data_IF_632683455887
#
_entry.id   IF_632683455887
#
_cell.length_a   1.000
_cell.length_b   1.000
_cell.length_c   1.000
_cell.angle_alpha   90.00
_cell.angle_beta   90.00
_cell.angle_gamma   90.00
#
_symmetry.space_group_name_H-M   'P 1'
#
loop_
_entity.id
_entity.type
_entity.pdbx_description
1 polymer ?
#
# COMPACT_ATOMS: atom_id res chain seq x y z
N UNK A 1 -0.03 19.79 -14.27
CA UNK A 1 -0.25 18.43 -13.52
C UNK A 1 0.78 18.32 -14.08
N UNK A 2 1.20 17.54 -12.36
CA UNK A 2 2.28 16.99 -12.19
C UNK A 2 2.60 15.35 -13.13
N UNK A 3 3.84 14.89 -13.82
CA UNK A 3 3.78 13.73 -13.97
C UNK A 3 3.16 12.35 -12.90
N UNK A 4 2.69 11.34 -13.58
CA UNK A 4 2.58 10.20 -12.88
C UNK A 4 3.88 9.92 -12.15
N UNK A 5 3.50 9.74 -10.41
CA UNK A 5 4.57 8.96 -9.71
C UNK A 5 4.46 7.61 -9.78
N UNK A 6 5.72 6.66 -10.14
CA UNK A 6 5.55 5.24 -9.31
C UNK A 6 6.83 4.93 -8.61
N UNK A 7 6.15 3.82 -8.09
CA UNK A 7 7.16 3.43 -6.70
C UNK A 7 7.51 1.82 -7.25
N UNK A 8 8.67 1.45 -7.35
CA UNK A 8 9.04 0.13 -7.40
C UNK A 8 9.23 -0.66 -6.11
N UNK A 9 9.24 -2.17 -5.50
CA UNK A 9 8.84 -2.71 -4.39
C UNK A 9 10.25 -2.30 -3.74
N UNK A 10 11.68 -1.92 -3.97
CA UNK A 10 12.40 -1.53 -3.57
C UNK A 10 12.33 -0.27 -2.71
N UNK A 11 11.74 0.67 -3.86
CA UNK A 11 10.95 2.22 -2.74
C UNK A 11 10.40 2.15 -1.99
N UNK A 12 9.81 1.46 -2.30
CA UNK A 12 8.61 0.94 -0.84
C UNK A 12 8.81 0.13 -0.38
N UNK A 13 9.88 -0.86 0.13
CA UNK A 13 10.56 -0.68 0.76
C UNK A 13 11.17 -0.39 1.99
N UNK A 14 12.12 0.78 1.20
CA UNK A 14 12.17 2.30 2.49
C UNK A 14 11.53 2.81 2.64
N UNK A 15 10.11 3.06 2.02
CA UNK A 15 9.28 4.04 2.98
C UNK A 15 8.46 3.39 3.80
N UNK A 16 7.88 1.79 3.63
CA UNK A 16 7.92 1.12 4.81
C UNK A 16 8.62 0.44 5.98
N UNK A 17 9.83 0.85 5.58
CA UNK A 17 10.72 0.40 6.38
C UNK A 17 10.29 -1.37 6.41
N UNK A 18 10.33 -2.14 4.93
CA UNK A 18 10.04 -3.31 4.88
C UNK A 18 11.37 -4.04 4.02
N UNK A 19 11.46 -5.24 4.08
CA UNK A 19 12.30 -5.70 3.02
C UNK A 19 11.38 -5.80 1.56
N UNK A 20 11.98 -5.54 0.34
CA UNK A 20 10.91 -5.91 -1.14
C UNK A 20 10.33 -6.98 -1.23
N UNK A 21 10.95 -8.14 -0.60
CA UNK A 21 10.05 -9.09 -0.77
C UNK A 21 8.69 -9.23 -0.08
N UNK A 22 8.26 -8.34 1.28
CA UNK A 22 7.25 -8.30 1.78
C UNK A 22 6.17 -7.46 0.63
N UNK A 23 6.90 -6.71 0.36
CA UNK A 23 6.22 -5.41 -0.54
C UNK A 23 5.64 -6.72 -1.44
N UNK A 24 6.70 -7.64 -2.05
CA UNK A 24 6.08 -8.59 -3.01
C UNK A 24 4.68 -9.02 -2.63
N UNK A 25 4.91 -9.49 -1.20
CA UNK A 25 4.17 -10.68 -0.91
C UNK A 25 2.61 -9.62 -0.39
N UNK A 26 2.77 -8.40 -0.18
CA UNK A 26 1.42 -7.64 -0.84
C UNK A 26 0.58 -7.30 -1.46
N UNK A 27 1.83 -7.45 -2.64
CA UNK A 27 1.34 -7.29 -4.15
C UNK A 27 0.57 -9.25 -4.49
N UNK A 28 1.43 -9.86 -3.98
CA UNK A 28 0.69 -11.26 -4.77
C UNK A 28 -0.47 -11.77 -4.06
N UNK A 29 0.11 -11.92 -2.32
CA UNK A 29 -0.48 -12.53 -1.25
C UNK A 29 -1.44 -11.28 -0.48
N UNK A 30 -1.09 -10.20 -0.24
CA UNK A 30 -2.03 -9.34 0.21
C UNK A 30 -1.41 -9.14 1.31
N UNK A 31 -1.43 -7.66 2.08
CA UNK A 31 -0.93 -7.44 3.70
C UNK A 31 -1.84 -7.90 4.44
N UNK A 32 -1.68 -8.31 5.64
CA UNK A 32 -2.72 -8.99 6.64
C UNK A 32 -2.89 -7.83 7.62
N UNK A 33 -4.15 -7.21 7.89
CA UNK A 33 -4.96 -6.40 8.22
C UNK A 33 -5.73 -7.03 9.69
N UNK A 34 -6.08 -6.28 10.62
CA UNK A 34 -7.37 -6.76 11.46
C UNK A 34 -8.60 -6.85 10.67
N UNK A 35 -9.05 -6.35 9.50
CA UNK A 35 -10.14 -6.90 9.25
C UNK A 35 -9.73 -7.42 7.65
N UNK A 36 -8.64 -8.24 7.70
CA UNK A 36 -8.38 -9.08 6.83
C UNK A 36 -7.23 -8.57 5.66
N UNK A 37 -7.11 -9.61 4.56
CA UNK A 37 -6.15 -8.99 3.36
C UNK A 37 -6.28 -8.10 2.72
N UNK A 38 -5.07 -7.45 2.76
CA UNK A 38 -5.30 -5.95 1.69
C UNK A 38 -4.48 -6.12 0.54
N UNK A 39 -4.66 -6.04 -0.54
CA UNK A 39 -3.76 -6.31 -1.69
C UNK A 39 -3.30 -4.97 -1.96
N UNK A 40 -1.82 -4.64 -2.67
CA UNK A 40 -1.09 -3.88 -3.11
C UNK A 40 -1.47 -3.88 -4.76
N UNK A 41 -2.10 -3.45 -5.22
CA UNK A 41 -2.12 -3.29 -6.74
C UNK A 41 -1.20 -2.82 -7.18
N UNK A 42 -0.62 -3.48 -8.14
CA UNK A 42 0.81 -3.54 -8.86
C UNK A 42 0.85 -3.23 -10.50
N UNK A 43 1.38 -2.89 -11.21
CA UNK A 43 1.60 -3.54 -12.47
C UNK A 43 3.36 -4.40 -12.82
N UNK A 44 3.03 -4.89 -13.79
CA UNK A 44 4.23 -6.05 -13.54
C UNK A 44 4.79 -5.32 -15.10
N UNK A 45 6.13 -5.11 -15.06
CA UNK A 45 6.96 -4.30 -16.30
C UNK A 45 7.84 -4.88 -16.58
N UNK A 46 7.92 -6.45 -16.99
CA UNK A 46 9.15 -7.10 -17.15
C UNK A 46 9.11 -8.03 -16.27
N UNK A 47 10.45 -7.87 -15.68
CA UNK A 47 11.11 -8.62 -14.56
C UNK A 47 10.69 -7.39 -13.07
N UNK A 48 10.03 -7.00 -13.33
CA UNK A 48 9.78 -5.68 -11.79
C UNK A 48 8.53 -5.38 -11.71
N UNK A 49 8.05 -5.09 -10.76
CA UNK A 49 7.20 -4.53 -10.17
C UNK A 49 6.71 -2.98 -10.23
N UNK A 50 5.89 -2.26 -10.47
CA UNK A 50 5.47 -0.60 -10.45
C UNK A 50 4.28 -0.49 -9.64
N UNK A 51 4.49 0.40 -8.77
CA UNK A 51 2.89 0.71 -8.02
C UNK A 51 2.97 2.08 -8.11
N UNK A 52 1.77 2.33 -8.23
CA UNK A 52 1.29 3.94 -9.21
C UNK A 52 1.11 4.88 -7.68
N UNK A 53 1.19 6.08 -7.45
CA UNK A 53 1.22 6.44 -6.28
C UNK A 53 -0.41 6.66 -5.67
N UNK A 54 -1.20 6.73 -6.29
CA UNK A 54 -2.62 6.79 -6.44
C UNK A 54 -2.95 5.26 -5.55
N UNK A 55 -2.60 4.13 -6.34
CA UNK A 55 -2.87 2.96 -5.28
C UNK A 55 -1.96 3.03 -4.71
N UNK A 56 -1.04 3.25 -4.21
CA UNK A 56 -0.07 3.10 -2.71
C UNK A 56 -0.85 3.85 -1.38
N UNK A 57 -1.79 5.25 -2.60
CA UNK A 57 -2.37 5.73 -1.58
C UNK A 57 -3.92 5.12 -0.91
N UNK A 58 -4.41 4.56 -1.78
CA UNK A 58 -5.55 3.53 -1.34
C UNK A 58 -5.50 2.73 -0.67
N UNK A 59 -3.68 2.18 -1.12
CA UNK A 59 -3.55 1.09 0.06
C UNK A 59 -3.04 1.53 1.24
N UNK A 60 -2.15 2.73 1.67
CA UNK A 60 -2.18 3.10 2.80
C UNK A 60 -3.52 3.52 3.61
N UNK A 61 -4.45 3.89 3.23
CA UNK A 61 -5.68 4.00 3.78
C UNK A 61 -6.34 2.90 4.45
N UNK A 62 -6.17 1.85 3.74
CA UNK A 62 -6.60 0.25 3.80
C UNK A 62 -6.05 -0.18 5.13
N UNK A 63 -4.66 -0.09 5.28
CA UNK A 63 -3.49 -0.74 5.86
C UNK A 63 -3.26 -0.29 7.22
N UNK A 64 -4.08 1.15 7.36
CA UNK A 64 -4.10 1.48 8.56
C UNK A 64 -4.86 1.25 9.39
N UNK A 65 -4.86 0.43 10.49
CA UNK A 65 -5.41 0.50 11.88
C UNK A 65 -6.63 1.34 12.07
N UNK A 66 -7.89 0.95 11.97
CA UNK A 66 -8.55 2.31 12.43
C UNK A 66 -8.66 2.29 14.00
N UNK A 67 -7.69 3.48 14.32
CA UNK A 67 -7.73 4.03 15.52
C UNK A 67 -8.84 4.87 15.62
N UNK A 68 -9.63 4.32 16.47
CA UNK A 68 -10.95 4.55 16.53
C UNK A 68 -11.80 5.97 15.93
N UNK A 69 -12.10 6.01 15.61
CA UNK A 69 -13.27 6.84 14.49
C UNK A 69 -13.47 7.85 15.96
N UNK A 70 -13.19 9.10 16.35
CA UNK A 70 -13.46 9.76 16.79
C UNK A 70 -14.82 10.09 16.65
N UNK A 71 -16.25 9.48 17.79
CA UNK A 71 -17.41 10.00 17.98
C UNK A 71 -17.56 11.14 17.83
N UNK A 72 -18.07 11.60 16.39
CA UNK A 72 -18.66 12.65 16.40
C UNK A 72 -19.69 12.86 17.22
N UNK A 73 -19.74 12.92 18.39
CA UNK A 73 -20.78 13.51 19.46
C UNK A 73 -21.26 15.01 18.64
N UNK A 74 -22.41 14.65 18.05
CA UNK A 74 -23.10 15.99 17.41
C UNK A 74 -24.15 16.47 18.15
N UNK A 75 -23.52 17.27 19.48
CA UNK A 75 -24.54 18.10 20.32
C UNK A 75 -24.91 18.79 19.55
#
# INVERSE_FOLDING_TARGET
MSAPKYYSTKKLGKIFERDPHTIRDWINKGCPTPDGLVKLQAAKLGRSWQVKDEWLAVFELRVRPQIGRPDLELE
#
